data_IF_610804287037
#
_entry.id   IF_610804287037
#
_cell.length_a   1.000
_cell.length_b   1.000
_cell.length_c   1.000
_cell.angle_alpha   90.00
_cell.angle_beta   90.00
_cell.angle_gamma   90.00
#
_symmetry.space_group_name_H-M   'P 1'
#
loop_
_entity.id
_entity.type
_entity.pdbx_description
1 polymer ?
#
# COMPACT_ATOMS: atom_id res chain seq x y z
N UNK A 1 -14.71 16.74 -0.22
CA UNK A 1 -12.84 17.63 -0.54
C UNK A 1 -12.33 16.44 -1.79
N UNK A 2 -12.71 16.08 -2.60
CA UNK A 2 -12.15 15.26 -3.49
C UNK A 2 -10.58 15.68 -3.78
N UNK A 3 -9.34 15.07 -2.82
CA UNK A 3 -8.10 15.42 -3.66
C UNK A 3 -7.60 14.40 -4.38
N UNK A 4 -6.80 14.69 -5.63
CA UNK A 4 -6.38 14.13 -6.39
C UNK A 4 -6.85 14.29 -7.68
N UNK A 5 -6.82 14.72 -8.70
CA UNK A 5 -7.37 14.47 -9.96
C UNK A 5 -6.68 13.32 -10.96
N UNK A 6 -5.91 12.22 -10.18
CA UNK A 6 -5.15 10.81 -10.87
C UNK A 6 -5.83 9.46 -10.19
N UNK A 7 -6.58 10.07 -9.41
CA UNK A 7 -7.25 8.42 -8.79
C UNK A 7 -8.57 8.77 -8.19
N UNK A 8 -9.30 9.24 -8.31
CA UNK A 8 -10.96 9.42 -7.83
C UNK A 8 -11.13 8.75 -6.26
N UNK A 9 -9.85 8.47 -5.61
CA UNK A 9 -9.99 8.25 -4.65
C UNK A 9 -10.42 9.20 -3.26
N UNK A 10 -11.58 8.39 -2.35
CA UNK A 10 -11.75 9.84 -0.99
C UNK A 10 -10.58 9.64 -0.64
N UNK A 11 -10.50 10.25 0.54
CA UNK A 11 -9.70 10.23 2.00
C UNK A 11 -10.68 9.69 2.95
N UNK A 12 -11.60 8.83 2.89
CA UNK A 12 -11.90 7.90 3.93
C UNK A 12 -11.91 6.71 3.19
N UNK A 13 -12.06 6.34 1.96
CA UNK A 13 -11.33 4.86 1.32
C UNK A 13 -10.29 4.71 1.96
N UNK A 14 -8.94 5.98 1.46
CA UNK A 14 -7.31 5.72 2.11
C UNK A 14 -6.89 5.25 3.88
N UNK A 15 -8.40 5.78 4.24
CA UNK A 15 -8.24 5.77 6.14
C UNK A 15 -8.86 4.80 5.90
N UNK A 16 -9.43 3.89 5.10
CA UNK A 16 -9.75 1.99 5.36
C UNK A 16 -8.54 1.63 5.16
N UNK A 17 -7.94 1.68 4.06
CA UNK A 17 -7.12 1.19 3.55
C UNK A 17 -5.82 0.95 4.50
N UNK A 18 -5.21 2.21 5.49
CA UNK A 18 -4.48 2.40 6.34
C UNK A 18 -5.11 1.59 7.52
N UNK A 19 -5.68 1.42 7.75
CA UNK A 19 -6.11 0.54 8.58
C UNK A 19 -6.78 -1.33 8.30
N UNK A 20 -6.08 -1.14 7.30
CA UNK A 20 -6.25 -2.79 6.70
C UNK A 20 -7.89 -3.49 6.56
N UNK A 21 -8.48 -2.47 6.55
CA UNK A 21 -10.10 -2.67 6.19
C UNK A 21 -10.44 -2.62 5.05
N UNK A 22 -9.60 -2.35 3.74
CA UNK A 22 -9.88 -2.48 2.26
C UNK A 22 -8.66 -2.77 1.82
N UNK A 23 -8.96 -3.77 0.88
CA UNK A 23 -7.77 -3.50 -0.10
C UNK A 23 -7.75 -3.13 -1.12
N UNK A 24 -6.98 -2.03 -1.72
CA UNK A 24 -6.68 -1.18 -2.68
C UNK A 24 -6.60 -2.09 -4.25
N UNK A 25 -7.73 -1.74 -5.30
CA UNK A 25 -7.55 -2.52 -6.31
C UNK A 25 -6.20 -2.33 -7.19
N UNK A 26 -5.51 -3.02 -7.98
CA UNK A 26 -4.48 -2.68 -9.13
C UNK A 26 -5.07 -1.54 -9.70
N UNK A 27 -6.04 -0.79 -10.03
CA UNK A 27 -6.48 0.09 -10.76
C UNK A 27 -6.24 1.40 -9.72
N UNK A 28 -6.38 1.33 -8.54
CA UNK A 28 -6.52 2.08 -7.42
C UNK A 28 -5.08 2.42 -7.78
N UNK A 29 -4.25 1.36 -6.90
CA UNK A 29 -2.75 1.73 -6.86
C UNK A 29 -2.12 2.13 -7.70
N UNK A 30 -2.17 1.45 -9.54
CA UNK A 30 -1.72 2.18 -10.51
C UNK A 30 -2.18 3.80 -10.48
N UNK A 31 -3.29 4.34 -9.98
CA UNK A 31 -3.72 6.00 -10.03
C UNK A 31 -3.14 6.54 -9.01
N UNK A 32 -2.84 6.15 -7.63
CA UNK A 32 -1.93 6.57 -6.73
C UNK A 32 -0.52 6.66 -7.21
N UNK A 33 -0.02 5.59 -7.72
CA UNK A 33 1.91 5.95 -8.30
C UNK A 33 1.63 6.64 -9.05
N UNK A 34 0.82 7.08 -10.35
CA UNK A 34 0.37 7.75 -11.78
C UNK A 34 0.66 9.62 -10.76
N UNK A 35 0.25 9.66 -9.91
CA UNK A 35 0.18 10.66 -9.26
C UNK A 35 1.00 11.05 -8.24
N UNK A 36 1.71 10.34 -7.77
CA UNK A 36 2.97 10.53 -7.17
C UNK A 36 4.90 10.02 -8.12
N UNK A 37 4.11 10.28 -9.49
CA UNK A 37 5.11 10.27 -10.73
C UNK A 37 6.43 9.21 -10.14
N UNK A 38 5.59 7.93 -9.32
CA UNK A 38 6.52 6.35 -9.18
C UNK A 38 6.06 5.90 -10.18
N UNK A 39 7.06 4.76 -10.65
CA UNK A 39 6.70 3.80 -11.61
C UNK A 39 6.20 2.59 -10.33
N UNK A 40 5.17 1.94 -11.33
CA UNK A 40 4.61 1.04 -10.51
C UNK A 40 5.54 -0.16 -10.06
N UNK A 41 6.89 -0.89 -10.91
CA UNK A 41 7.79 -1.81 -10.78
C UNK A 41 8.36 -1.13 -9.43
N UNK A 42 8.84 0.16 -9.20
CA UNK A 42 9.57 0.63 -7.89
C UNK A 42 8.78 0.29 -6.95
N UNK A 43 7.90 0.89 -6.67
CA UNK A 43 6.53 0.88 -6.05
C UNK A 43 6.45 -0.66 -5.33
N UNK A 44 6.06 -1.68 -6.46
CA UNK A 44 5.92 -2.95 -6.00
C UNK A 44 7.30 -3.82 -5.33
N UNK A 45 8.60 -3.02 -5.81
CA UNK A 45 9.41 -3.57 -4.78
C UNK A 45 9.85 -3.17 -3.64
N UNK A 46 9.72 -1.80 -3.25
CA UNK A 46 9.65 -1.34 -1.93
C UNK A 46 8.53 -1.80 -1.37
N UNK A 47 7.50 -1.90 -1.57
CA UNK A 47 6.40 -3.20 -0.65
C UNK A 47 7.08 -4.65 -0.72
N UNK A 48 7.46 -5.01 -1.55
CA UNK A 48 7.89 -6.44 -1.56
C UNK A 48 9.06 -6.76 -0.10
N UNK A 49 9.82 -5.19 -0.30
CA UNK A 49 10.72 -5.05 1.11
C UNK A 49 10.33 -4.94 2.15
N UNK A 50 9.14 -4.26 2.61
CA UNK A 50 8.23 -4.45 3.56
C UNK A 50 7.49 -5.88 3.78
N UNK A 51 7.15 -6.42 3.44
CA UNK A 51 6.64 -8.13 3.50
C UNK A 51 7.65 -8.38 3.68
N UNK A 52 8.80 -8.67 3.45
CA UNK A 52 10.05 -9.31 3.61
C UNK A 52 10.52 -9.29 5.01
N UNK A 53 10.33 -8.39 5.42
CA UNK A 53 10.89 -7.58 6.79
C UNK A 53 9.37 -7.98 7.98
N UNK A 54 8.08 -7.94 7.65
CA UNK A 54 7.23 -8.22 8.33
C UNK A 54 7.36 -9.61 8.59
N UNK A 55 7.24 -10.64 7.60
CA UNK A 55 7.75 -11.88 7.62
C UNK A 55 8.54 -12.32 8.49
N UNK A 56 9.53 -11.54 8.78
CA UNK A 56 11.12 -11.94 9.23
C UNK A 56 10.81 -11.59 10.52
N UNK A 57 9.90 -10.64 11.25
CA UNK A 57 9.77 -10.10 12.37
C UNK A 57 8.52 -11.13 12.97
N UNK A 58 7.73 -11.62 12.22
CA UNK A 58 6.18 -12.90 12.78
C UNK A 58 7.11 -13.95 13.04
N UNK A 59 8.22 -14.85 11.79
CA UNK A 59 9.06 -15.53 12.33
C UNK A 59 9.82 -15.68 13.23
N UNK A 60 10.28 -14.38 14.03
CA UNK A 60 10.72 -14.09 15.39
C UNK A 60 10.34 -14.17 16.59
N UNK A 61 8.66 -13.95 16.30
CA UNK A 61 7.81 -14.02 17.40
C UNK A 61 7.55 -15.16 17.73
N UNK A 62 7.37 -16.09 16.95
CA UNK A 62 7.09 -17.77 16.77
C UNK A 62 8.01 -18.40 17.40
N UNK A 63 9.51 -18.17 17.20
CA UNK A 63 11.01 -18.68 17.69
C UNK A 63 10.90 -18.44 19.18
N UNK A 64 10.45 -16.90 19.24
CA UNK A 64 10.59 -15.96 21.37
C UNK A 64 9.49 -16.41 22.13
N UNK A 65 8.22 -17.21 21.17
CA UNK A 65 7.16 -17.74 22.19
C UNK A 65 7.25 -18.90 22.43
#
# INVERSE_FOLDING_TARGET
REVGMGAQVSVGYLSEVERGQKEPSSEVLAAICNYFELPMSEFLLRLSDQFVAAELSEEQVCLAA
#
